data_IF_349542980726
#
_entry.id   IF_349542980726
#
_cell.length_a   1.000
_cell.length_b   1.000
_cell.length_c   1.000
_cell.angle_alpha   90.00
_cell.angle_beta   90.00
_cell.angle_gamma   90.00
#
_symmetry.space_group_name_H-M   'P 1'
#
loop_
_entity.id
_entity.type
_entity.pdbx_description
1 polymer ?
#
# COMPACT_ATOMS: atom_id res chain seq x y z
N UNK A 1 -6.57 -11.70 3.79
CA UNK A 1 -5.20 -11.44 3.24
C UNK A 1 -4.20 -12.40 2.71
N UNK A 2 -3.85 -12.46 1.15
CA UNK A 2 -2.86 -13.59 0.89
C UNK A 2 -1.73 -14.06 1.47
N UNK A 3 -1.21 -15.39 2.02
CA UNK A 3 -0.42 -15.28 3.16
C UNK A 3 1.26 -15.57 2.19
N UNK A 4 1.00 -16.04 0.99
CA UNK A 4 2.23 -15.70 0.27
C UNK A 4 2.67 -14.80 -0.94
N UNK A 5 1.99 -13.69 -0.20
CA UNK A 5 2.02 -12.33 -1.35
C UNK A 5 3.46 -11.88 -1.57
N UNK A 6 4.53 -12.36 -0.36
CA UNK A 6 5.69 -11.97 -0.44
C UNK A 6 6.41 -12.47 -1.18
N UNK A 7 6.33 -13.88 -1.28
CA UNK A 7 6.93 -14.75 -2.03
C UNK A 7 6.37 -14.46 -3.42
N UNK A 8 5.83 -14.62 -4.00
CA UNK A 8 4.66 -14.21 -5.22
C UNK A 8 5.57 -12.92 -5.76
N UNK A 9 5.73 -11.79 -5.03
CA UNK A 9 6.27 -10.73 -5.33
C UNK A 9 7.85 -10.71 -5.70
N UNK A 10 8.41 -11.58 -4.83
CA UNK A 10 9.85 -11.56 -5.03
C UNK A 10 10.10 -12.48 -6.33
N UNK A 11 9.34 -13.72 -6.06
CA UNK A 11 9.70 -13.97 -7.88
C UNK A 11 9.01 -13.55 -9.05
N UNK A 12 8.24 -12.71 -9.02
CA UNK A 12 7.89 -11.69 -9.95
C UNK A 12 9.38 -10.77 -9.85
N UNK A 13 10.05 -10.23 -8.91
CA UNK A 13 11.05 -9.51 -9.18
C UNK A 13 12.11 -10.14 -10.14
N UNK A 14 12.17 -11.40 -9.23
CA UNK A 14 13.51 -12.55 -9.88
C UNK A 14 13.67 -12.51 -11.42
N UNK A 15 11.61 -12.92 -12.30
CA UNK A 15 11.60 -13.08 -13.54
C UNK A 15 12.09 -11.27 -14.04
N UNK A 16 12.44 -10.59 -13.47
CA UNK A 16 12.49 -9.20 -14.23
C UNK A 16 11.09 -7.97 -14.04
N UNK A 17 10.48 -8.87 -14.05
CA UNK A 17 9.24 -7.69 -13.71
C UNK A 17 9.23 -6.25 -13.00
N UNK A 18 8.73 -5.24 -13.10
CA UNK A 18 8.42 -4.43 -12.23
C UNK A 18 6.75 -5.08 -11.14
N UNK A 19 7.21 -4.92 -10.23
CA UNK A 19 5.98 -4.83 -9.25
C UNK A 19 5.39 -4.23 -8.45
N UNK A 20 4.28 -4.24 -8.18
CA UNK A 20 3.31 -3.28 -7.46
C UNK A 20 2.17 -3.67 -6.99
N UNK A 21 2.48 -3.43 -5.07
CA UNK A 21 1.38 -3.59 -4.50
C UNK A 21 0.41 -2.72 -4.74
N UNK A 22 -0.62 -3.64 -5.04
CA UNK A 22 -2.22 -2.61 -4.48
C UNK A 22 -2.67 -2.88 -3.25
N UNK A 23 -3.12 -2.02 -2.38
CA UNK A 23 -3.35 -2.25 -0.96
C UNK A 23 -4.48 -1.74 -0.47
N UNK A 24 -5.10 -1.59 0.48
CA UNK A 24 -5.91 -0.89 1.41
C UNK A 24 -5.39 -0.66 2.46
N UNK A 25 -4.08 -0.80 2.86
CA UNK A 25 -2.99 0.29 3.39
C UNK A 25 -3.18 -0.45 5.15
N UNK A 26 -4.39 -1.01 5.27
CA UNK A 26 -4.17 -1.44 6.55
C UNK A 26 -3.13 -2.40 7.36
N UNK A 27 -2.31 -2.60 6.62
CA UNK A 27 -1.53 -3.78 7.14
C UNK A 27 -0.29 -3.61 6.43
N UNK A 28 -0.11 -2.48 6.24
CA UNK A 28 1.27 -2.15 5.79
C UNK A 28 2.39 -2.03 6.87
N UNK A 29 1.84 -1.64 8.05
CA UNK A 29 2.86 -1.65 9.28
C UNK A 29 3.36 -3.11 9.85
N UNK A 30 2.51 -3.81 9.57
CA UNK A 30 3.00 -5.05 10.23
C UNK A 30 3.80 -5.84 8.87
N UNK A 31 3.64 -5.40 8.12
CA UNK A 31 4.56 -5.80 6.54
C UNK A 31 5.66 -5.10 6.37
N UNK A 32 5.91 -3.98 7.03
CA UNK A 32 6.65 -3.06 6.42
C UNK A 32 7.93 -3.22 6.06
N UNK A 33 8.72 -4.37 6.67
CA UNK A 33 10.09 -4.64 6.41
C UNK A 33 9.84 -5.28 4.98
N UNK A 34 9.03 -6.15 4.46
CA UNK A 34 9.15 -7.02 3.40
C UNK A 34 8.72 -6.29 2.53
N UNK A 35 7.57 -5.03 2.59
CA UNK A 35 7.74 -3.68 1.11
C UNK A 35 8.78 -3.41 0.92
N UNK A 36 10.15 -2.99 2.02
CA UNK A 36 11.12 -2.16 1.84
C UNK A 36 12.01 -3.09 0.72
N UNK A 37 12.04 -4.51 1.92
CA UNK A 37 12.91 -5.36 1.22
C UNK A 37 13.04 -5.92 -0.33
N UNK A 38 11.98 -5.81 -0.59
CA UNK A 38 10.98 -6.50 -1.78
C UNK A 38 11.17 -5.33 -2.95
N UNK A 39 11.59 -4.19 -2.54
CA UNK A 39 11.39 -2.47 -3.13
C UNK A 39 10.42 -2.23 -3.82
N UNK A 40 9.30 -2.73 -3.95
CA UNK A 40 8.09 -2.85 -4.35
C UNK A 40 7.52 -1.19 -4.59
N UNK A 41 7.10 -1.08 -5.67
CA UNK A 41 6.05 0.36 -5.80
C UNK A 41 4.61 -0.01 -4.88
N UNK A 42 4.12 0.91 -4.06
CA UNK A 42 3.27 0.77 -3.35
C UNK A 42 1.82 1.57 -3.65
N UNK A 43 0.70 1.21 -4.22
CA UNK A 43 -0.12 1.63 -4.44
C UNK A 43 -1.49 1.64 -2.92
N UNK A 44 -1.86 2.66 -2.27
CA UNK A 44 -2.27 3.06 -1.17
C UNK A 44 -4.19 3.37 -2.18
N UNK A 45 -4.96 2.97 -1.50
CA UNK A 45 -6.13 2.96 -1.77
C UNK A 45 -6.89 3.64 -0.97
N UNK A 46 -7.17 5.31 -1.24
CA UNK A 46 -7.92 5.95 -0.71
C UNK A 46 -9.23 7.16 -1.37
N UNK A 47 -10.21 6.87 -1.17
CA UNK A 47 -11.21 7.55 -1.77
C UNK A 47 -11.67 8.82 -1.64
N UNK A 48 -11.29 9.14 -0.37
CA UNK A 48 -11.60 10.33 0.38
C UNK A 48 -10.29 11.49 1.11
N UNK A 49 -10.65 12.44 0.95
CA UNK A 49 -9.25 13.26 0.87
C UNK A 49 -9.44 13.71 2.65
N UNK A 50 -10.68 13.06 3.42
CA UNK A 50 -10.61 13.34 4.47
C UNK A 50 -11.40 11.94 5.40
N UNK A 51 -11.42 12.01 6.75
CA UNK A 51 -11.57 10.88 7.26
C UNK A 51 -12.89 10.28 6.85
N UNK A 52 -14.11 11.62 7.29
CA UNK A 52 -15.84 11.15 6.77
C UNK A 52 -15.72 10.45 5.69
N UNK A 53 -15.68 11.49 4.44
CA UNK A 53 -16.06 10.83 3.27
C UNK A 53 -15.48 9.41 3.11
N UNK A 54 -13.69 9.28 3.30
CA UNK A 54 -13.30 7.82 3.07
C UNK A 54 -14.06 7.32 3.64
N UNK A 55 -14.42 6.97 5.06
CA UNK A 55 -15.22 6.30 6.11
C UNK A 55 -16.53 6.27 5.41
N UNK A 56 -17.27 7.36 4.45
CA UNK A 56 -18.35 7.09 3.70
C UNK A 56 -18.37 6.21 2.69
N UNK A 57 -16.97 5.97 1.93
CA UNK A 57 -16.92 5.02 0.61
C UNK A 57 -16.41 3.54 1.10
N UNK A 58 -15.22 3.64 2.23
CA UNK A 58 -14.32 2.30 2.38
C UNK A 58 -14.33 1.92 3.85
N UNK A 59 -15.32 2.92 4.48
CA UNK A 59 -15.38 2.50 6.43
C UNK A 59 -14.16 2.46 6.69
N UNK A 60 -13.96 2.08 7.94
CA UNK A 60 -12.72 2.60 8.83
C UNK A 60 -11.75 2.53 8.37
N UNK A 61 -10.94 2.92 7.61
CA UNK A 61 -9.20 2.88 6.88
C UNK A 61 -8.95 4.17 7.10
N UNK A 62 -9.56 5.15 7.10
CA UNK A 62 -8.50 6.80 6.62
C UNK A 62 -7.41 6.78 7.65
N UNK A 63 -7.40 6.62 8.99
CA UNK A 63 -6.00 6.55 9.92
C UNK A 63 -5.08 5.27 9.57
N UNK A 64 -5.70 4.32 9.62
CA UNK A 64 -4.24 3.49 9.09
C UNK A 64 -3.56 3.80 7.86
N UNK A 65 -4.26 3.99 6.73
CA UNK A 65 -3.85 4.47 5.62
C UNK A 65 -2.96 5.81 5.61
N UNK A 66 -3.74 6.42 6.07
CA UNK A 66 -2.39 7.86 6.63
C UNK A 66 -0.75 7.45 7.40
N UNK A 67 -1.23 6.46 8.35
CA UNK A 67 -0.09 5.76 9.10
C UNK A 67 0.59 5.13 7.80
N UNK A 68 0.28 4.42 7.23
CA UNK A 68 0.97 3.42 6.18
C UNK A 68 1.56 4.44 5.33
N UNK A 69 1.10 5.48 4.83
CA UNK A 69 1.21 6.59 4.22
C UNK A 69 2.87 6.88 5.01
N UNK A 70 2.50 7.61 5.63
CA UNK A 70 3.67 8.07 7.03
C UNK A 70 4.64 7.15 6.70
N UNK A 71 4.59 6.08 7.38
CA UNK A 71 5.46 5.23 7.63
C UNK A 71 6.89 4.77 6.10
N UNK A 72 5.90 5.33 4.64
CA UNK A 72 6.62 4.53 3.48
C UNK A 72 7.29 5.97 3.38
N UNK A 73 7.08 7.54 3.78
CA UNK A 73 7.10 8.52 3.29
C UNK A 73 8.90 8.74 4.11
N UNK A 74 8.33 8.40 5.27
CA UNK A 74 9.35 8.51 6.49
C UNK A 74 10.97 7.63 6.12
N UNK A 75 10.88 6.50 5.60
CA UNK A 75 11.15 5.56 4.92
C UNK A 75 12.15 5.83 3.30
N UNK A 76 11.80 7.09 3.37
CA UNK A 76 12.46 7.46 1.61
C UNK A 76 11.53 6.92 1.01
N UNK A 77 10.47 6.56 0.49
CA UNK A 77 9.40 5.91 -0.51
C UNK A 77 8.60 6.63 -1.00
N UNK A 78 8.90 7.90 -1.11
CA UNK A 78 7.97 8.41 -1.43
C UNK A 78 7.41 8.99 -3.03
N UNK A 79 8.30 8.27 -3.67
CA UNK A 79 8.14 8.21 -5.32
C UNK A 79 7.84 6.84 -5.80
N UNK A 80 7.34 5.66 -4.50
CA UNK A 80 6.85 4.66 -4.78
C UNK A 80 5.75 4.72 -4.35
N UNK A 81 5.05 5.48 -3.76
CA UNK A 81 3.23 5.71 -3.80
C UNK A 81 2.58 6.33 -4.82
N UNK A 82 1.38 5.36 -4.57
CA UNK A 82 -0.14 5.99 -5.54
C UNK A 82 -0.86 5.96 -4.84
N UNK A 83 -1.60 6.99 -5.30
CA UNK A 83 -2.83 7.26 -4.40
C UNK A 83 -4.27 6.56 -5.36
N UNK A 84 -4.79 5.17 -5.37
CA UNK A 84 -5.86 4.93 -6.40
C UNK A 84 -7.08 5.38 -5.47
N UNK A 85 -8.15 5.74 -6.90
CA UNK A 85 -9.40 6.16 -6.07
C UNK A 85 -10.09 5.22 -7.22
N UNK A 86 -11.55 4.49 -6.53
CA UNK A 86 -11.70 3.23 -7.10
C UNK A 86 -13.48 3.88 -7.34
N UNK A 87 -13.70 4.77 -8.93
CA UNK A 87 -14.61 5.14 -8.85
C UNK A 87 -15.53 3.86 -9.94
N UNK A 88 -16.61 3.87 -9.13
CA UNK A 88 -17.29 2.89 -9.57
C UNK A 88 -18.62 3.70 -10.84
#
# INVERSE_FOLDING_TARGET
>A
MRRDWADIAAYSNQLGFTTTLITNGTLIEEHFSSVLDLGLKVAVSLDGIDEHVNRMLRGNSYRKVMEAIHLLVEAGKEKEIALFSSST
#
